data_IF_599536866080
#
_entry.id   IF_599536866080
#
_cell.length_a   1.000
_cell.length_b   1.000
_cell.length_c   1.000
_cell.angle_alpha   90.00
_cell.angle_beta   90.00
_cell.angle_gamma   90.00
#
_symmetry.space_group_name_H-M   'P 1'
#
loop_
_entity.id
_entity.type
_entity.pdbx_description
1 polymer ?
#
# COMPACT_ATOMS: atom_id res chain seq x y z
N UNK A 1 -15.40 4.15 -6.24
CA UNK A 1 -14.00 5.11 -6.94
C UNK A 1 -12.80 3.97 -5.68
N UNK A 2 -11.70 3.63 -6.33
CA UNK A 2 -10.64 2.62 -5.40
C UNK A 2 -9.88 3.87 -5.01
N UNK A 3 -9.04 4.11 -4.15
CA UNK A 3 -7.93 4.89 -3.37
C UNK A 3 -6.63 3.96 -3.35
N UNK A 4 -5.57 4.02 -4.43
CA UNK A 4 -4.47 3.30 -4.57
C UNK A 4 -3.46 3.55 -3.82
N UNK A 5 -2.76 2.53 -3.00
CA UNK A 5 -1.64 2.94 -2.24
C UNK A 5 -0.39 2.01 -2.18
N UNK A 6 0.71 2.44 -2.27
CA UNK A 6 1.75 1.64 -2.68
C UNK A 6 2.47 1.78 -1.20
N UNK A 7 3.32 0.37 -1.20
CA UNK A 7 3.69 -0.58 0.23
C UNK A 7 5.22 -0.69 0.21
N UNK A 8 6.13 -0.47 0.45
CA UNK A 8 7.41 -0.93 0.07
C UNK A 8 8.71 -0.83 1.88
N UNK A 9 9.51 -1.29 1.85
CA UNK A 9 10.34 -1.02 2.44
C UNK A 9 11.59 0.42 2.28
N UNK A 10 10.81 1.30 2.48
CA UNK A 10 11.79 3.07 2.17
C UNK A 10 12.71 2.75 2.67
N UNK A 11 13.75 3.66 1.90
CA UNK A 11 15.15 3.88 2.44
C UNK A 11 15.21 4.42 3.70
N UNK A 12 15.66 4.46 5.06
CA UNK A 12 15.13 4.97 6.61
C UNK A 12 15.33 6.84 6.44
N UNK A 13 14.08 7.20 6.34
CA UNK A 13 13.97 8.13 6.53
C UNK A 13 12.89 9.43 5.49
N UNK A 14 12.74 8.13 4.43
CA UNK A 14 11.99 9.04 3.37
C UNK A 14 10.49 8.74 3.61
N UNK A 15 9.91 9.99 4.02
CA UNK A 15 8.60 10.53 3.58
C UNK A 15 7.76 10.59 2.43
N UNK A 16 8.76 10.96 1.27
CA UNK A 16 7.76 11.59 0.30
C UNK A 16 8.68 9.98 -0.87
N UNK A 17 7.79 9.48 -1.75
CA UNK A 17 8.92 8.55 -3.10
C UNK A 17 9.85 9.47 -3.91
N UNK A 18 9.50 11.06 -3.60
CA UNK A 18 10.66 11.51 -4.72
C UNK A 18 12.09 11.24 -3.95
N UNK A 19 11.92 11.25 -2.11
CA UNK A 19 13.14 11.16 -1.31
C UNK A 19 13.63 10.19 -1.69
N UNK A 20 12.98 8.88 -2.33
CA UNK A 20 13.41 7.76 -2.61
C UNK A 20 14.54 7.27 -3.49
N UNK A 21 16.15 7.16 -3.27
CA UNK A 21 16.99 7.20 -4.57
C UNK A 21 16.78 6.38 -5.77
N UNK A 22 16.97 6.82 -6.68
CA UNK A 22 16.76 6.32 -8.26
C UNK A 22 17.38 4.56 -7.99
N UNK A 23 17.19 3.98 -8.30
CA UNK A 23 17.36 2.45 -8.70
C UNK A 23 18.05 1.95 -7.24
N UNK A 24 16.88 2.62 -6.41
CA UNK A 24 16.73 1.84 -5.18
C UNK A 24 16.14 0.11 -5.08
N UNK A 25 15.99 -0.78 -4.71
CA UNK A 25 15.83 -1.80 -4.54
C UNK A 25 15.62 -2.25 -3.16
N UNK A 26 14.01 -2.55 -2.92
CA UNK A 26 13.65 -2.63 -1.40
C UNK A 26 13.94 -3.84 -1.05
N UNK A 27 14.46 -4.50 0.47
CA UNK A 27 14.65 -5.31 0.76
C UNK A 27 13.71 -6.44 1.07
N UNK A 28 13.65 -7.41 0.49
CA UNK A 28 11.84 -8.55 0.22
C UNK A 28 11.47 -8.07 1.81
N UNK A 29 10.12 -8.27 1.90
CA UNK A 29 9.36 -8.64 2.71
C UNK A 29 9.69 -9.90 3.17
N UNK A 30 9.54 -10.52 2.60
CA UNK A 30 9.64 -12.54 2.76
C UNK A 30 9.19 -12.84 1.69
N UNK A 31 8.74 -14.21 1.59
CA UNK A 31 8.24 -15.12 1.18
C UNK A 31 6.52 -14.57 1.07
N UNK A 32 5.87 -15.79 0.38
CA UNK A 32 4.25 -15.31 0.38
C UNK A 32 3.87 -15.83 2.02
N UNK A 33 4.58 -17.03 2.47
CA UNK A 33 4.24 -18.24 3.79
C UNK A 33 4.21 -17.21 4.85
N UNK A 34 5.90 -16.77 5.00
CA UNK A 34 6.01 -15.43 5.98
C UNK A 34 5.37 -14.35 5.88
N UNK A 35 4.76 -13.53 4.63
CA UNK A 35 4.07 -12.55 4.90
C UNK A 35 2.18 -13.01 4.97
N UNK A 36 2.15 -13.82 4.59
CA UNK A 36 0.41 -14.11 5.24
C UNK A 36 1.05 -14.99 6.47
N UNK A 37 1.81 -15.75 7.40
CA UNK A 37 2.07 -15.60 8.46
C UNK A 37 2.01 -14.53 9.71
N UNK A 38 2.86 -13.04 9.06
CA UNK A 38 2.71 -12.05 9.81
C UNK A 38 1.39 -11.62 9.80
N UNK A 39 0.87 -11.28 8.96
CA UNK A 39 -0.32 -10.92 8.25
C UNK A 39 -1.68 -11.41 9.54
N UNK A 40 -1.49 -12.83 9.58
CA UNK A 40 -2.24 -13.77 10.43
C UNK A 40 -2.29 -13.71 11.92
N UNK A 41 -1.14 -12.93 12.34
CA UNK A 41 -0.19 -13.27 13.20
C UNK A 41 -1.15 -11.66 14.03
N UNK A 42 -1.01 -10.57 13.49
CA UNK A 42 -1.10 -9.23 13.46
C UNK A 42 -2.67 -8.59 13.40
N UNK A 43 -3.28 -10.06 12.25
CA UNK A 43 -4.46 -8.96 11.58
C UNK A 43 -5.42 -10.35 11.81
N UNK A 44 -5.57 -11.03 12.78
CA UNK A 44 -6.57 -12.62 12.58
C UNK A 44 -8.22 -12.67 11.87
N UNK A 45 -7.91 -11.02 11.34
CA UNK A 45 -9.71 -10.50 10.76
C UNK A 45 -9.15 -11.20 9.27
N UNK A 46 -7.95 -11.00 8.94
CA UNK A 46 -7.89 -11.02 7.55
C UNK A 46 -7.93 -12.53 6.73
N UNK A 47 -8.99 -11.88 5.40
CA UNK A 47 -8.98 -12.99 4.34
C UNK A 47 -7.93 -13.24 3.69
N UNK A 48 -6.99 -14.93 3.87
CA UNK A 48 -6.12 -15.13 3.23
C UNK A 48 -6.04 -16.51 2.51
N UNK A 49 -7.94 -16.85 2.02
CA UNK A 49 -8.03 -17.72 1.13
C UNK A 49 -7.13 -17.53 -0.07
N UNK A 50 -6.71 -16.63 -0.70
CA UNK A 50 -6.04 -15.92 -1.68
C UNK A 50 -4.78 -16.40 -1.76
N UNK A 51 -3.86 -17.00 -2.01
CA UNK A 51 -1.98 -17.09 -1.18
C UNK A 51 -1.72 -15.39 -2.16
N UNK A 52 -2.31 -14.68 -3.04
CA UNK A 52 -1.27 -13.72 -3.94
C UNK A 52 -2.09 -12.18 -3.22
N UNK A 53 -3.35 -12.61 -1.88
CA UNK A 53 -4.33 -11.22 -1.81
C UNK A 53 -4.08 -11.14 0.14
N UNK A 54 -4.30 -10.14 0.67
CA UNK A 54 -4.81 -9.79 1.89
C UNK A 54 -6.11 -9.18 1.61
N UNK A 55 -7.39 -9.68 2.66
CA UNK A 55 -8.19 -9.01 2.14
C UNK A 55 -9.14 -8.59 3.76
N UNK A 56 -9.45 -7.11 3.90
CA UNK A 56 -9.95 -6.51 4.94
C UNK A 56 -11.11 -6.02 4.61
N UNK A 57 -12.40 -6.13 5.67
CA UNK A 57 -13.78 -5.90 5.56
C UNK A 57 -14.12 -5.29 6.83
N UNK A 58 -14.65 -4.12 6.48
CA UNK A 58 -15.14 -3.00 7.87
C UNK A 58 -16.75 -3.06 7.32
N UNK A 59 -17.92 -2.40 8.03
CA UNK A 59 -19.12 -1.90 7.63
C UNK A 59 -19.26 -1.45 6.29
N UNK A 60 -18.36 -0.57 5.95
CA UNK A 60 -18.69 0.34 4.80
C UNK A 60 -17.36 0.55 4.16
N UNK A 61 -16.39 -0.45 4.05
CA UNK A 61 -14.99 0.37 3.83
C UNK A 61 -14.49 -1.61 3.25
N UNK A 62 -13.32 -1.35 2.53
CA UNK A 62 -12.66 -3.29 2.33
C UNK A 62 -11.09 -2.61 1.89
N UNK A 63 -10.30 -3.34 2.29
CA UNK A 63 -8.87 -3.18 1.98
C UNK A 63 -8.21 -4.28 1.13
N UNK A 64 -7.92 -4.60 0.05
CA UNK A 64 -7.32 -5.51 -0.79
C UNK A 64 -5.79 -5.45 -0.99
N UNK A 65 -4.82 -6.20 -0.67
CA UNK A 65 -3.62 -5.92 -0.87
C UNK A 65 -2.94 -6.85 -1.45
N UNK A 66 -2.26 -7.00 -2.70
CA UNK A 66 -1.75 -7.66 -3.87
C UNK A 66 -0.07 -7.78 -3.14
N UNK A 67 -0.02 -9.07 -2.80
CA UNK A 67 1.22 -9.25 -2.93
C UNK A 67 2.62 -9.78 -3.76
N UNK A 68 2.33 -9.80 -5.05
CA UNK A 68 2.89 -9.97 -6.16
C UNK A 68 2.85 -11.03 -6.49
N UNK A 69 3.39 -11.56 -7.89
CA UNK A 69 3.79 -13.07 -8.11
C UNK A 69 4.84 -13.66 -8.02
N UNK A 70 5.84 -12.97 -7.83
CA UNK A 70 7.38 -13.25 -7.45
C UNK A 70 7.90 -14.63 -6.60
N UNK A 71 8.83 -15.31 -6.02
CA UNK A 71 8.80 -16.37 -4.88
C UNK A 71 9.42 -15.18 -3.57
N UNK A 72 9.50 -13.77 -4.05
CA UNK A 72 9.92 -13.24 -2.52
C UNK A 72 8.76 -11.47 -2.91
N UNK A 73 8.11 -11.49 -1.87
CA UNK A 73 7.60 -10.14 -2.08
C UNK A 73 8.43 -9.04 -1.28
N UNK A 74 8.61 -7.67 -2.06
CA UNK A 74 8.92 -7.04 -2.02
C UNK A 74 8.23 -5.31 -1.39
N UNK A 75 7.17 -5.40 -2.24
CA UNK A 75 6.18 -4.58 -2.18
C UNK A 75 4.66 -4.98 -2.17
N UNK A 76 3.83 -4.29 -1.62
CA UNK A 76 2.11 -4.22 -1.53
C UNK A 76 1.62 -3.25 -2.15
N UNK A 77 0.57 -3.27 -2.86
CA UNK A 77 -0.58 -2.87 -3.88
C UNK A 77 -1.72 -2.46 -3.07
N UNK A 78 -2.30 -1.62 -2.62
CA UNK A 78 -3.36 -1.74 -1.89
C UNK A 78 -4.57 -0.99 -2.14
N UNK A 79 -5.69 -1.45 -2.37
CA UNK A 79 -6.85 -0.76 -3.17
C UNK A 79 -7.71 -0.32 -1.99
N UNK A 80 -8.06 0.59 -1.85
CA UNK A 80 -9.70 1.15 -0.62
C UNK A 80 -10.18 1.60 -1.44
N UNK A 81 -11.62 0.77 -1.24
CA UNK A 81 -13.06 0.78 -1.21
C UNK A 81 -13.54 1.50 0.11
N UNK A 82 -14.28 2.18 -0.02
CA UNK A 82 -15.26 3.06 1.02
C UNK A 82 -14.18 4.80 1.40
N UNK A 83 -15.06 5.76 2.03
CA UNK A 83 -14.45 6.76 2.65
C UNK A 83 -14.32 6.68 4.07
N UNK A 84 -13.64 6.08 4.76
CA UNK A 84 -13.76 5.80 6.21
C UNK A 84 -12.19 6.10 7.11
N UNK A 85 -12.40 6.35 7.93
CA UNK A 85 -11.12 6.66 8.85
C UNK A 85 -10.34 5.20 9.32
N UNK A 86 -11.38 4.11 9.18
CA UNK A 86 -11.11 3.03 9.77
C UNK A 86 -10.33 2.00 8.70
N UNK A 87 -10.42 2.46 6.76
CA UNK A 87 -10.24 1.68 6.28
C UNK A 87 -8.18 2.37 6.09
N UNK A 88 -8.53 3.60 6.50
CA UNK A 88 -6.71 3.85 6.64
C UNK A 88 -6.11 3.51 7.73
N UNK A 89 -7.08 3.33 8.49
CA UNK A 89 -6.26 2.36 10.03
C UNK A 89 -5.94 0.64 10.03
N UNK A 90 -6.96 0.10 8.74
CA UNK A 90 -6.62 -1.17 8.93
C UNK A 90 -5.28 -1.09 7.59
N UNK A 91 -4.96 -0.11 6.80
CA UNK A 91 -4.06 0.12 5.91
C UNK A 91 -2.74 0.18 6.84
N UNK A 92 -2.59 1.27 7.64
CA UNK A 92 -1.32 1.44 8.52
C UNK A 92 -0.94 0.09 9.46
N UNK A 93 -2.10 -0.45 9.71
CA UNK A 93 -1.92 -1.66 10.63
C UNK A 93 -1.03 -2.73 9.53
N UNK A 94 -2.20 -3.11 8.58
CA UNK A 94 -1.14 -3.84 7.53
C UNK A 94 0.54 -3.49 7.36
N UNK A 95 0.63 -2.47 6.91
CA UNK A 95 1.84 -1.88 6.68
C UNK A 95 2.67 -2.21 8.19
N UNK A 96 2.14 -1.32 8.89
CA UNK A 96 3.29 -2.23 9.84
C UNK A 96 3.22 -3.69 10.40
N UNK A 97 2.27 -4.42 10.40
CA UNK A 97 2.33 -5.84 10.43
C UNK A 97 3.52 -6.47 9.29
N UNK A 98 3.97 -6.02 7.87
CA UNK A 98 4.57 -5.94 7.24
C UNK A 98 6.17 -5.29 7.19
N UNK A 99 5.92 -4.31 7.96
CA UNK A 99 7.28 -3.32 8.42
C UNK A 99 7.65 -2.52 7.03
N UNK A 100 6.61 -2.17 6.16
CA UNK A 100 6.32 -1.27 5.28
C UNK A 100 5.89 0.25 5.69
N UNK A 101 6.45 0.64 4.39
CA UNK A 101 5.80 2.34 4.44
C UNK A 101 4.94 2.45 3.44
N UNK A 102 3.76 2.69 3.91
CA UNK A 102 2.73 2.90 2.82
C UNK A 102 2.78 4.66 2.39
N UNK A 103 2.44 4.73 0.99
CA UNK A 103 2.32 5.67 0.16
C UNK A 103 1.20 6.06 -0.47
N UNK A 104 0.68 7.27 -0.63
CA UNK A 104 -0.49 7.46 -1.00
C UNK A 104 0.09 7.66 -2.48
N UNK A 105 -0.62 7.19 -3.28
CA UNK A 105 0.16 7.45 -4.87
C UNK A 105 -0.56 8.38 -5.37
N UNK A 106 -0.99 9.30 -4.99
CA UNK A 106 -1.61 10.26 -6.13
C UNK A 106 -0.82 11.16 -5.54
N UNK A 107 -0.20 11.57 -4.02
CA UNK A 107 0.31 12.81 -3.36
C UNK A 107 1.56 12.31 -3.56
N UNK A 108 2.67 11.07 -3.58
CA UNK A 108 3.14 10.26 -3.46
C UNK A 108 3.90 10.41 -1.55
N UNK A 109 3.62 10.96 -1.08
CA UNK A 109 3.69 11.09 0.84
C UNK A 109 3.22 9.91 1.62
N UNK A 110 4.18 9.84 2.44
CA UNK A 110 3.63 8.71 3.16
C UNK A 110 2.15 8.97 3.89
N UNK A 111 1.39 8.04 4.32
CA UNK A 111 0.36 7.73 4.66
C UNK A 111 0.20 8.25 6.02
N UNK A 112 -0.69 8.68 6.46
CA UNK A 112 -1.06 9.08 7.77
C UNK A 112 -2.30 9.26 8.57
N UNK A 113 -2.40 8.90 9.75
CA UNK A 113 -4.05 8.68 10.08
C UNK A 113 -5.29 9.72 9.58
N UNK A 114 -4.53 10.96 8.91
CA UNK A 114 -5.56 12.32 8.89
C UNK A 114 -5.87 11.62 7.43
N UNK A 115 -4.85 10.95 6.96
CA UNK A 115 -4.89 10.93 5.43
C UNK A 115 -6.41 10.83 4.76
N UNK A 116 -7.03 10.99 3.67
CA UNK A 116 -8.88 10.55 3.33
C UNK A 116 -8.29 10.00 1.48
N UNK A 117 -8.91 8.89 1.67
CA UNK A 117 -9.56 9.05 -0.28
C UNK A 117 -9.51 10.59 -1.35
N UNK A 118 -9.04 10.50 -1.70
CA UNK A 118 -8.94 11.80 -2.95
C UNK A 118 -10.29 12.47 -2.99
N UNK A 119 -10.45 13.24 -2.74
CA UNK A 119 -11.89 14.01 -3.43
C UNK A 119 -11.56 13.93 -4.84
N UNK A 120 -12.58 13.38 -5.98
CA UNK A 120 -12.70 13.49 -6.76
C UNK A 120 -13.11 15.37 -7.52
N UNK A 121 -11.71 15.85 -7.50
CA UNK A 121 -12.18 17.51 -8.02
C UNK A 121 -12.42 16.94 -9.48
N UNK A 122 -13.17 17.52 -10.02
CA UNK A 122 -13.87 18.01 -11.87
C UNK A 122 -12.42 18.76 -12.36
N UNK A 123 -12.05 17.18 -12.52
CA UNK A 123 -10.00 17.83 -13.56
C UNK A 123 -10.43 18.53 -14.30
N UNK A 124 -9.91 20.30 -14.06
CA UNK A 124 -9.08 20.62 -15.19
C UNK A 124 -7.37 20.14 -15.66
N UNK A 125 -7.80 19.95 -16.74
CA UNK A 125 -6.76 18.70 -17.60
C UNK A 125 -5.42 19.07 -17.90
N UNK A 126 -4.69 19.81 -17.03
CA UNK A 126 -3.64 20.51 -17.28
C UNK A 126 -2.17 19.88 -16.47
N UNK A 127 -2.56 19.47 -15.66
CA UNK A 127 -1.15 18.18 -14.78
C UNK A 127 -0.72 16.69 -15.21
N UNK A 128 -0.02 16.51 -16.14
CA UNK A 128 0.17 15.70 -16.56
C UNK A 128 0.91 14.37 -14.82
N UNK A 129 -0.16 14.02 -15.01
CA UNK A 129 -0.21 13.22 -13.50
C UNK A 129 0.78 11.83 -13.82
N UNK A 130 2.34 12.17 -13.79
CA UNK A 130 2.79 10.97 -14.22
C UNK A 130 3.14 9.61 -13.14
N UNK A 131 2.83 8.78 -13.47
CA UNK A 131 2.67 7.43 -13.21
C UNK A 131 3.84 7.17 -12.21
N UNK A 132 4.03 7.15 -10.77
CA UNK A 132 5.13 7.37 -10.55
C UNK A 132 6.06 5.70 -10.32
N UNK A 133 5.30 5.03 -10.42
CA UNK A 133 5.56 3.56 -11.11
C UNK A 133 6.66 3.18 -12.41
N UNK A 134 6.76 4.38 -12.62
CA UNK A 134 7.68 4.69 -14.12
C UNK A 134 9.03 4.58 -13.66
N UNK A 135 9.05 5.12 -12.56
CA UNK A 135 10.79 5.42 -11.53
C UNK A 135 11.07 4.17 -10.95
N UNK A 136 10.26 2.45 -11.35
CA UNK A 136 10.96 1.43 -10.52
C UNK A 136 10.57 0.66 -11.90
N UNK A 137 11.10 0.71 -13.34
CA UNK A 137 11.10 -0.50 -14.22
C UNK A 137 12.60 -0.15 -15.11
N UNK A 138 13.51 -0.69 -14.76
CA UNK A 138 14.60 -1.21 -15.51
C UNK A 138 15.47 -2.13 -15.43
#
# INVERSE_FOLDING_TARGET
>A
MTWDIYALRGPGGARNVEQIPEGWQPPAIGTHDEVRDRVRAALPQADLSDPLWVRLTGADWQVEALLGKAPQVHDVSMYVTGDSGEAVEAVLQLARALRVTAYDTETGDILTPEARPPVVADVDDDEERRPWWKFWGR
#
